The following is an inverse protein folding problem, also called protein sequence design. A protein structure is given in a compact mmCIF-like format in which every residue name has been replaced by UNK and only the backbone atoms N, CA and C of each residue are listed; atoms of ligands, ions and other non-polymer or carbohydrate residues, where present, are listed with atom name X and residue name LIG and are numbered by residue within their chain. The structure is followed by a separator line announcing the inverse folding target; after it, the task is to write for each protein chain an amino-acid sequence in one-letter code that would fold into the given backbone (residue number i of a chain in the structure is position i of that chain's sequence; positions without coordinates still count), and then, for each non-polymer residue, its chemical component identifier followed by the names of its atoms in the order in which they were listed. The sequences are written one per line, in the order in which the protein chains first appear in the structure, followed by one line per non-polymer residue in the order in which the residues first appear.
data_IF_793061319344
#
_entry.id   IF_793061319344
#
_cell.length_a   1.000
_cell.length_b   1.000
_cell.length_c   1.000
_cell.angle_alpha   90.00
_cell.angle_beta   90.00
_cell.angle_gamma   90.00
#
_symmetry.space_group_name_H-M   'P 1'
#
loop_
_entity.id
_entity.type
_entity.pdbx_description
1 polymer ?
#
# COMPACT_ATOMS: atom_id res chain seq x y z
N UNK A 1 -15.80 -14.38 22.06
CA UNK A 1 -14.66 -13.54 22.67
C UNK A 1 -15.14 -12.04 22.56
N UNK A 2 -15.36 -11.18 23.70
CA UNK A 2 -15.77 -10.18 24.08
C UNK A 2 -14.97 -8.75 23.57
N UNK A 3 -15.91 -8.17 23.36
CA UNK A 3 -15.15 -7.08 23.33
C UNK A 3 -14.11 -6.28 24.35
N UNK A 4 -13.86 -6.62 25.47
CA UNK A 4 -12.94 -6.83 26.19
C UNK A 4 -11.72 -7.76 26.01
N UNK A 5 -11.37 -9.05 25.20
CA UNK A 5 -10.89 -9.32 25.26
C UNK A 5 -9.75 -9.25 24.18
N UNK A 6 -9.93 -8.11 23.62
CA UNK A 6 -9.02 -7.75 22.30
C UNK A 6 -7.74 -6.99 22.97
N UNK A 7 -6.39 -7.92 22.27
CA UNK A 7 -4.98 -7.81 22.63
C UNK A 7 -4.09 -6.28 22.42
N UNK A 8 -5.43 -5.52 21.49
CA UNK A 8 -4.83 -4.20 20.99
C UNK A 8 -6.07 -2.68 20.86
N UNK A 9 -6.21 -1.95 21.81
CA UNK A 9 -7.48 -1.24 21.22
C UNK A 9 -7.55 -0.86 20.18
N UNK A 10 -8.88 -0.36 19.35
CA UNK A 10 -8.91 -0.17 17.95
C UNK A 10 -8.16 0.97 17.35
N UNK A 11 -8.41 2.19 18.33
CA UNK A 11 -7.22 3.62 18.17
C UNK A 11 -5.62 2.98 17.97
N UNK A 12 -5.46 2.22 18.73
CA UNK A 12 -3.86 2.01 18.67
C UNK A 12 -4.11 0.99 17.55
N UNK A 13 -4.90 0.25 17.17
CA UNK A 13 -4.81 -0.77 15.62
C UNK A 13 -5.08 0.25 14.69
N UNK A 14 -5.77 1.42 14.69
CA UNK A 14 -5.99 2.01 13.34
C UNK A 14 -4.46 2.91 12.80
N UNK A 15 -3.77 3.47 14.32
CA UNK A 15 -2.63 4.10 14.29
C UNK A 15 -1.45 2.73 13.78
N UNK A 16 -1.55 1.44 13.88
CA UNK A 16 -1.06 0.65 13.43
C UNK A 16 -0.81 0.52 12.12
N UNK A 17 -1.98 1.41 10.77
CA UNK A 17 -1.65 1.24 9.58
C UNK A 17 -0.47 1.71 9.08
N UNK A 18 0.16 3.15 9.65
CA UNK A 18 1.47 3.83 9.29
C UNK A 18 2.34 3.55 9.47
N UNK A 19 2.70 2.30 10.68
CA UNK A 19 3.72 1.41 10.62
C UNK A 19 3.25 0.21 9.53
N UNK A 20 2.44 -0.69 9.35
CA UNK A 20 2.04 -1.66 8.52
C UNK A 20 2.50 -1.39 7.06
N UNK A 21 2.21 -0.09 6.42
CA UNK A 21 2.82 0.77 5.65
C UNK A 21 3.98 0.96 5.27
N UNK A 22 4.30 1.25 6.46
CA UNK A 22 6.12 1.74 6.85
C UNK A 22 7.16 0.41 6.31
N UNK A 23 6.63 -0.51 7.05
CA UNK A 23 7.21 -1.62 6.71
C UNK A 23 7.08 -2.40 5.69
N UNK A 24 5.80 -2.79 5.20
CA UNK A 24 5.96 -2.81 3.26
C UNK A 24 6.68 -2.15 2.35
N UNK A 25 6.81 -0.60 2.27
CA UNK A 25 7.79 0.39 1.57
C UNK A 25 8.33 0.10 1.51
N UNK A 26 8.96 0.24 3.05
CA UNK A 26 10.37 0.10 3.47
C UNK A 26 10.97 -0.96 2.79
N UNK A 27 10.33 -2.36 3.03
CA UNK A 27 10.89 -3.55 2.03
C UNK A 27 11.29 -3.45 0.66
N UNK A 28 10.19 -2.92 -0.27
CA UNK A 28 10.08 -1.74 -1.54
C UNK A 28 11.09 -1.31 -1.71
N UNK A 29 11.52 -0.12 -0.96
CA UNK A 29 12.34 0.69 -1.81
C UNK A 29 13.72 0.23 -1.21
N UNK A 30 13.79 -0.57 -0.16
CA UNK A 30 14.99 -1.31 -0.45
C UNK A 30 15.63 -2.49 -1.34
N UNK A 31 14.52 -2.95 -1.81
CA UNK A 31 14.31 -4.37 -2.49
C UNK A 31 14.61 -3.75 -4.22
N UNK A 32 13.13 -2.81 -4.88
CA UNK A 32 12.70 -2.29 -6.11
C UNK A 32 14.01 -2.11 -6.92
N UNK A 33 15.30 -1.04 -6.90
CA UNK A 33 15.91 -1.17 -7.69
C UNK A 33 17.06 -2.03 -7.78
N UNK A 34 17.94 -2.61 -7.06
CA UNK A 34 18.67 -3.90 -7.28
C UNK A 34 17.88 -5.11 -7.94
N UNK A 35 16.11 -5.14 -7.24
CA UNK A 35 15.59 -6.42 -8.11
C UNK A 35 14.93 -6.19 -9.49
N UNK A 36 14.80 -4.95 -10.02
CA UNK A 36 14.17 -4.74 -11.33
C UNK A 36 15.41 -4.58 -12.22
N UNK A 37 16.78 -4.37 -11.79
CA UNK A 37 17.96 -4.33 -12.15
C UNK A 37 18.28 -5.83 -13.23
N UNK A 38 17.97 -6.82 -11.82
CA UNK A 38 18.62 -8.03 -11.63
C UNK A 38 17.34 -8.81 -12.96
N UNK A 39 15.96 -8.80 -12.72
CA UNK A 39 15.02 -9.20 -13.21
C UNK A 39 14.65 -8.45 -14.23
N UNK A 40 14.59 -7.18 -14.91
CA UNK A 40 14.18 -6.89 -16.13
C UNK A 40 13.78 -7.71 -17.39
N UNK A 41 14.61 -8.21 -17.42
CA UNK A 41 14.60 -9.01 -18.78
C UNK A 41 13.60 -10.07 -18.89
N UNK A 42 13.30 -10.96 -17.28
CA UNK A 42 12.30 -11.74 -16.68
C UNK A 42 10.96 -10.73 -17.07
N UNK A 43 11.00 -9.75 -16.10
CA UNK A 43 9.36 -8.85 -16.15
C UNK A 43 9.08 -8.60 -17.76
N UNK A 44 10.13 -8.47 -18.74
CA UNK A 44 9.66 -7.64 -19.86
C UNK A 44 9.34 -8.77 -20.59
N UNK A 45 9.59 -10.24 -20.55
CA UNK A 45 9.48 -10.87 -21.61
C UNK A 45 7.85 -11.94 -20.99
N UNK A 46 7.61 -11.28 -19.70
CA UNK A 46 6.12 -12.09 -18.81
C UNK A 46 5.23 -11.12 -18.84
N UNK A 47 5.65 -9.89 -18.93
CA UNK A 47 4.44 -8.77 -18.95
C UNK A 47 2.96 -8.68 -20.15
N UNK A 48 2.27 -8.38 -19.79
CA UNK A 48 0.84 -8.15 -20.62
C UNK A 48 1.72 -7.27 -21.70
N UNK A 49 1.50 -7.35 -22.92
CA UNK A 49 2.15 -6.19 -24.31
C UNK A 49 1.51 -5.14 -23.89
N UNK A 50 0.21 -4.76 -23.48
CA UNK A 50 0.17 -3.40 -23.12
C UNK A 50 0.19 -2.75 -21.75
N UNK A 51 1.36 -3.51 -21.66
CA UNK A 51 2.38 -2.68 -20.34
C UNK A 51 3.68 -2.76 -20.79
N UNK A 52 4.49 -2.87 -21.70
CA UNK A 52 5.29 -2.95 -22.21
C UNK A 52 6.43 -1.53 -22.24
N UNK A 53 4.99 -0.21 -22.97
CA UNK A 53 6.20 0.78 -22.93
C UNK A 53 6.25 1.40 -21.48
N UNK A 54 5.26 1.20 -20.67
CA UNK A 54 5.75 1.49 -19.37
C UNK A 54 6.76 0.81 -18.46
N UNK A 55 6.79 -0.26 -18.94
CA UNK A 55 7.97 -1.50 -18.23
C UNK A 55 9.21 -0.72 -18.48
N UNK A 56 9.62 -0.22 -20.05
CA UNK A 56 10.63 0.33 -20.35
C UNK A 56 11.21 1.70 -19.63
N UNK A 57 9.85 2.59 -19.36
CA UNK A 57 9.56 3.58 -18.48
C UNK A 57 9.88 3.24 -16.84
N UNK A 58 9.99 2.34 -16.54
CA UNK A 58 10.21 1.71 -14.84
C UNK A 58 11.08 0.90 -14.86
N UNK A 59 12.47 0.70 -15.87
CA UNK A 59 13.56 -0.16 -15.78
C UNK A 59 14.80 0.76 -15.42
N UNK A 60 14.45 1.90 -14.93
CA UNK A 60 15.61 2.65 -14.64
C UNK A 60 14.79 3.69 -13.06
N UNK A 61 13.97 3.01 -12.62
CA UNK A 61 13.26 3.45 -11.07
C UNK A 61 14.56 3.47 -10.34
N UNK A 62 14.82 4.05 -9.85
CA UNK A 62 15.34 4.52 -8.47
C UNK A 62 15.12 4.07 -7.30
N UNK A 63 15.26 3.65 -6.41
CA UNK A 63 14.81 3.33 -5.13
C UNK A 63 14.57 5.27 -4.33
N UNK A 64 15.43 5.79 -4.40
CA UNK A 64 15.46 7.28 -3.94
C UNK A 64 14.10 8.04 -4.81
N UNK A 65 14.25 7.95 -5.91
CA UNK A 65 12.87 8.23 -6.72
C UNK A 65 11.52 7.85 -6.07
N UNK A 66 11.50 6.30 -5.94
CA UNK A 66 10.67 6.03 -5.58
C UNK A 66 10.22 6.24 -3.98
N UNK A 67 10.85 6.27 -2.94
CA UNK A 67 10.89 6.86 -1.94
C UNK A 67 9.94 8.08 -1.46
N UNK A 68 10.24 9.02 -2.25
CA UNK A 68 9.74 10.30 -2.56
C UNK A 68 7.51 10.44 -2.46
N UNK A 69 7.57 8.70 -3.37
CA UNK A 69 6.05 8.51 -3.38
C UNK A 69 5.54 7.88 -2.01
N UNK A 70 6.02 7.08 -1.83
CA UNK A 70 6.04 6.82 -0.23
C UNK A 70 6.21 7.77 0.82
N UNK A 71 7.26 8.70 1.35
CA UNK A 71 7.12 9.75 1.76
C UNK A 71 5.93 10.65 1.51
N UNK A 72 5.18 11.12 0.32
CA UNK A 72 4.24 11.78 0.53
C UNK A 72 2.83 11.15 0.95
N UNK A 73 3.14 9.83 -0.24
CA UNK A 73 1.64 9.11 0.30
C UNK A 73 1.69 9.17 1.97
N UNK A 74 2.92 8.46 2.97
CA UNK A 74 3.02 8.84 4.55
C UNK A 74 2.40 9.86 4.88
N UNK A 75 2.76 11.45 4.57
CA UNK A 75 2.20 12.46 4.69
C UNK A 75 1.02 12.81 4.48
N UNK A 76 0.16 12.14 4.07
CA UNK A 76 -1.21 12.16 3.81
C UNK A 76 -1.99 11.08 4.95
N UNK A 77 -1.24 10.41 5.20
CA UNK A 77 -2.17 8.84 6.11
C UNK A 77 -2.02 9.25 7.27
N UNK A 78 -1.25 10.06 7.62
CA UNK A 78 -1.02 10.70 8.93
C UNK A 78 -2.30 11.24 9.54
N UNK A 79 -2.67 12.90 9.17
CA UNK A 79 -3.71 13.33 9.02
C UNK A 79 -5.53 12.76 8.78
N UNK A 80 -5.46 11.58 7.79
CA UNK A 80 -6.36 11.34 7.37
C UNK A 80 -6.39 9.82 8.67
N UNK A 81 -5.40 9.09 9.52
CA UNK A 81 -5.46 8.63 10.35
C UNK A 81 -6.03 9.05 12.11
N UNK A 82 -5.27 10.24 11.68
CA UNK A 82 -5.62 11.15 12.68
C UNK A 82 -7.17 11.69 13.00
N UNK A 83 -7.95 12.15 11.92
CA UNK A 83 -9.20 12.32 11.60
C UNK A 83 -10.13 11.04 11.81
N UNK A 84 -9.58 9.82 11.83
CA UNK A 84 -10.47 8.70 11.46
C UNK A 84 -10.42 8.24 13.06
N UNK A 85 -9.05 8.54 13.71
CA UNK A 85 -9.34 7.64 15.58
C UNK A 85 -10.04 9.13 16.38
N UNK A 86 -9.49 10.47 16.46
CA UNK A 86 -9.72 11.57 16.54
C UNK A 86 -11.39 12.10 16.82
N UNK A 87 -11.82 11.90 15.32
CA UNK A 87 -13.03 12.78 15.06
C UNK A 87 -13.84 11.59 13.87
N UNK A 88 -13.81 10.25 14.74
CA UNK A 88 -14.34 9.34 13.53
C UNK A 88 -14.78 9.71 12.05
N UNK A 89 -14.17 10.10 11.41
CA UNK A 89 -14.05 10.14 10.28
C UNK A 89 -13.38 9.37 9.22
N UNK A 90 -14.14 8.17 9.06
CA UNK A 90 -13.53 6.92 8.51
C UNK A 90 -13.50 6.47 6.99
N UNK A 91 -14.10 7.82 6.07
CA UNK A 91 -13.99 7.75 4.93
C UNK A 91 -12.93 7.20 4.15
N UNK A 92 -12.29 8.21 3.93
CA UNK A 92 -10.60 8.35 3.35
C UNK A 92 -9.98 7.39 4.20
N UNK A 93 -9.92 6.59 5.72
CA UNK A 93 -8.90 5.51 6.12
C UNK A 93 -9.81 4.69 5.63
N UNK A 94 -11.00 4.09 5.30
CA UNK A 94 -11.23 2.88 5.15
C UNK A 94 -10.64 2.86 3.29
N UNK A 95 -10.95 4.12 2.35
CA UNK A 95 -10.63 4.15 1.23
C UNK A 95 -9.21 3.40 1.44
N UNK A 96 -7.98 3.79 2.15
CA UNK A 96 -6.76 4.11 2.14
C UNK A 96 -6.15 2.64 2.47
N UNK A 97 -6.91 1.94 3.29
CA UNK A 97 -7.10 0.87 3.98
C UNK A 97 -7.48 -0.32 2.55
N UNK A 98 -8.50 0.02 2.35
CA UNK A 98 -8.85 -0.92 1.02
C UNK A 98 -8.42 -1.09 -0.05
N UNK A 99 -7.45 -0.11 -0.14
CA UNK A 99 -6.20 0.30 -1.76
C UNK A 99 -5.52 -0.44 -0.81
N UNK A 100 -4.76 -0.63 0.30
CA UNK A 100 -3.56 -0.83 0.66
C UNK A 100 -3.94 -2.97 0.61
N UNK A 101 -5.39 -2.82 1.23
CA UNK A 101 -5.51 -4.49 1.05
C UNK A 101 -5.47 -5.26 -0.14
N UNK A 102 -6.00 -4.30 -1.23
CA UNK A 102 -6.06 -4.78 -2.95
C UNK A 102 -4.83 -4.54 -3.36
N UNK A 103 -3.73 -3.63 -2.54
CA UNK A 103 -2.24 -3.94 -2.97
C UNK A 103 -1.58 -5.29 -3.11
N UNK A 104 -1.93 -5.91 -1.74
CA UNK A 104 -1.45 -7.37 -1.28
C UNK A 104 -1.44 -8.34 -2.76
N UNK A 105 -2.88 -8.55 -3.40
CA UNK A 105 -3.19 -9.22 -4.05
C UNK A 105 -1.92 -8.83 -5.37
N UNK A 106 -1.87 -7.54 -5.58
CA UNK A 106 -1.22 -7.10 -6.77
C UNK A 106 0.29 -7.91 -6.94
N UNK A 107 0.98 -7.77 -5.18
CA UNK A 107 2.47 -8.72 -5.44
C UNK A 107 2.26 -9.73 -5.83
N UNK A 108 1.57 -10.66 -5.16
CA UNK A 108 1.05 -11.97 -5.47
C UNK A 108 0.93 -12.07 -7.00
N UNK A 109 0.27 -11.35 -7.60
CA UNK A 109 -0.10 -11.07 -9.31
C UNK A 109 1.47 -11.39 -9.59
N UNK A 110 2.09 -10.68 -9.79
CA UNK A 110 3.19 -10.14 -10.08
C UNK A 110 4.25 -11.43 -9.82
N UNK A 111 4.34 -11.53 -8.54
CA UNK A 111 4.79 -13.12 -8.24
C UNK A 111 4.61 -14.45 -8.48
N UNK A 112 3.39 -14.73 -9.11
CA UNK A 112 3.30 -15.72 -9.82
C UNK A 112 3.38 -15.48 -11.21
N UNK A 113 3.10 -14.42 -11.60
CA UNK A 113 3.53 -13.96 -13.29
C UNK A 113 4.81 -14.32 -13.58
N UNK A 114 5.62 -13.53 -12.70
CA UNK A 114 7.01 -13.49 -12.92
C UNK A 114 8.11 -14.72 -12.44
N UNK A 115 7.24 -15.76 -11.31
CA UNK A 115 7.38 -16.86 -10.96
C UNK A 115 9.04 -16.82 -10.40
N UNK A 116 8.68 -15.92 -8.97
CA UNK A 116 9.85 -15.46 -8.80
C UNK A 116 9.26 -14.46 -7.53
N UNK A 117 10.35 -14.36 -6.04
CA UNK A 117 9.94 -13.08 -5.64
C UNK A 117 9.82 -11.81 -6.36
N UNK A 118 9.09 -11.26 -5.74
CA UNK A 118 8.73 -9.56 -6.25
C UNK A 118 8.80 -8.63 -5.18
N UNK A 119 9.31 -7.48 -5.20
CA UNK A 119 9.85 -6.46 -3.99
C UNK A 119 8.21 -6.51 -3.35
N UNK A 120 8.22 -6.42 -2.19
CA UNK A 120 6.97 -6.24 -1.27
C UNK A 120 6.14 -7.25 -1.13
N UNK A 121 6.48 -8.34 -1.61
CA UNK A 121 5.25 -9.96 -1.68
C UNK A 121 5.44 -10.33 -0.31
N UNK A 122 6.88 -10.28 0.30
CA UNK A 122 6.79 -11.11 1.56
C UNK A 122 6.10 -10.47 2.77
N UNK A 123 6.55 -8.84 3.14
CA UNK A 123 5.34 -7.80 4.00
C UNK A 123 4.57 -7.57 3.70
N UNK A 124 3.89 -7.72 2.15
CA UNK A 124 2.19 -7.45 1.43
C UNK A 124 1.33 -9.09 2.60
N UNK A 125 2.14 -10.14 2.53
CA UNK A 125 1.79 -11.43 3.08
C UNK A 125 1.81 -11.92 4.24
N UNK A 126 2.94 -11.25 4.96
CA UNK A 126 3.01 -11.53 6.50
C UNK A 126 2.78 -10.34 7.62
N UNK A 127 2.35 -8.97 6.82
CA UNK A 127 2.04 -8.05 7.80
C UNK A 127 1.08 -7.40 7.08
N UNK A 128 0.83 -6.49 5.48
CA UNK A 128 -0.30 -5.83 5.36
C UNK A 128 -1.36 -6.78 5.21
N UNK A 129 -1.28 -7.86 4.49
CA UNK A 129 -2.68 -9.09 4.52
C UNK A 129 -3.37 -9.30 5.79
N UNK A 130 -2.79 -9.43 6.72
CA UNK A 130 -2.89 -9.89 8.34
C UNK A 130 -3.67 -8.88 9.01
N UNK A 131 -2.62 -7.75 9.44
CA UNK A 131 -3.35 -6.25 9.45
C UNK A 131 -4.58 -5.89 8.94
N UNK A 132 -4.76 -5.68 7.40
CA UNK A 132 -5.76 -5.18 6.80
C UNK A 132 -7.34 -6.72 7.16
N UNK A 133 -7.10 -7.17 7.19
CA UNK A 133 -8.36 -8.32 7.33
C UNK A 133 -8.56 -8.04 8.84
N UNK A 134 -7.72 -7.61 9.72
CA UNK A 134 -7.77 -7.86 11.18
C UNK A 134 -8.27 -6.16 11.61
N UNK A 135 -8.02 -5.51 10.98
CA UNK A 135 -8.30 -3.98 11.02
C UNK A 135 -10.07 -4.01 10.57
N UNK A 136 -10.32 -4.20 9.60
CA UNK A 136 -11.95 -4.52 9.23
C UNK A 136 -12.73 -5.37 9.74
N UNK A 137 -12.59 -6.21 9.96
CA UNK A 137 -12.80 -7.19 11.21
C UNK A 137 -13.18 -6.18 12.55
N UNK A 138 -12.13 -5.86 13.11
CA UNK A 138 -12.49 -5.21 14.71
C UNK A 138 -13.31 -3.78 14.39
N UNK A 139 -12.88 -3.11 13.00
CA UNK A 139 -13.85 -1.99 12.72
C UNK A 139 -15.29 -2.65 12.93
N UNK A 140 -15.81 -3.37 11.98
CA UNK A 140 -16.88 -3.74 12.01
C UNK A 140 -17.78 -4.73 13.24
N UNK A 141 -16.71 -5.73 13.90
CA UNK A 141 -17.48 -6.01 15.22
C UNK A 141 -17.39 -4.74 16.43
N UNK A 142 -16.48 -4.03 16.66
CA UNK A 142 -16.90 -3.13 17.52
C UNK A 142 -17.84 -1.60 16.87
N UNK A 143 -18.84 -1.70 15.84
CA UNK A 143 -19.92 -1.13 15.92
C UNK A 143 -19.50 0.12 14.94
N UNK A 144 -17.81 0.56 14.54
CA UNK A 144 -17.80 1.99 14.03
C UNK A 144 -18.14 2.22 12.61
N UNK A 145 -18.34 0.92 11.85
CA UNK A 145 -18.73 1.00 10.56
C UNK A 145 -19.19 -0.69 10.42
N UNK A 146 -20.52 -0.71 9.11
CA UNK A 146 -20.67 -1.81 8.57
C UNK A 146 -19.90 -2.12 7.22
N UNK A 147 -20.46 -3.03 7.09
CA UNK A 147 -20.14 -4.28 5.91
C UNK A 147 -20.10 -3.29 4.39
N UNK A 148 -21.43 -2.73 4.51
CA UNK A 148 -21.93 -1.84 3.37
C UNK A 148 -21.27 -0.51 3.48
N UNK A 149 -20.79 -0.01 4.59
CA UNK A 149 -19.93 1.62 4.35
C UNK A 149 -18.75 1.28 4.08
N UNK A 150 -17.92 0.13 3.93
CA UNK A 150 -16.92 -0.52 3.79
C UNK A 150 -16.54 -0.49 2.59
N UNK A 151 -17.77 -1.02 1.81
CA UNK A 151 -18.46 -1.14 0.11
C UNK A 151 -18.33 0.29 -0.17
N UNK A 152 -18.91 1.63 0.18
CA UNK A 152 -19.22 3.04 -0.55
C UNK A 152 -17.71 3.77 0.20
N UNK A 153 -17.10 3.35 1.14
CA UNK A 153 -15.87 4.21 1.69
C UNK A 153 -14.65 3.43 0.74
N UNK A 154 -14.61 2.36 -0.29
CA UNK A 154 -13.12 1.85 -0.52
C UNK A 154 -13.24 2.49 -1.93
N UNK A 155 -14.12 3.02 -2.67
CA UNK A 155 -13.18 4.22 -3.95
C UNK A 155 -12.97 5.89 -3.70
N UNK A 156 -13.16 5.72 -2.27
CA UNK A 156 -12.17 7.34 -1.85
C UNK A 156 -10.77 6.86 -1.55
N UNK A 157 -10.35 5.30 -1.43
CA UNK A 157 -9.09 5.29 -1.52
C UNK A 157 -8.28 5.15 -3.26
N UNK A 158 -9.24 5.51 -4.28
CA UNK A 158 -9.09 5.92 -5.79
C UNK A 158 -7.74 7.26 -5.88
N UNK A 159 -8.38 8.38 -4.60
CA UNK A 159 -7.94 10.20 -4.58
C UNK A 159 -6.31 9.43 -4.42
N UNK A 160 -5.57 8.38 -3.94
CA UNK A 160 -4.21 7.95 -3.61
C UNK A 160 -3.57 7.93 -5.26
N UNK A 161 -3.98 7.54 -6.32
CA UNK A 161 -3.78 7.52 -7.50
C UNK A 161 -3.01 8.66 -8.24
N UNK A 162 -3.32 9.73 -7.91
CA UNK A 162 -2.87 11.10 -8.23
C UNK A 162 -2.06 11.37 -7.32
N UNK A 163 -1.52 11.28 -6.15
CA UNK A 163 -0.54 11.41 -5.62
C UNK A 163 0.43 10.66 -5.44
N UNK A 164 0.40 9.47 -5.65
CA UNK A 164 1.26 8.06 -6.31
C UNK A 164 1.67 8.54 -7.45
N UNK A 165 1.04 9.17 -8.36
CA UNK A 165 1.47 9.68 -9.90
C UNK A 165 2.45 11.07 -9.63
N UNK A 166 1.83 11.64 -8.83
CA UNK A 166 2.85 12.48 -8.69
C UNK A 166 3.87 13.08 -7.78
N UNK A 167 3.96 12.03 -7.26
CA UNK A 167 5.00 11.11 -6.05
C UNK A 167 6.66 10.42 -7.26
N UNK A 168 5.57 9.41 -8.40
CA UNK A 168 6.83 9.31 -8.60
C UNK A 168 7.08 10.68 -10.38
N UNK A 169 6.78 11.32 -10.32
CA UNK A 169 6.89 12.69 -10.79
C UNK A 169 8.19 13.19 -10.80
N UNK A 170 7.57 13.74 -9.11
CA UNK A 170 8.83 14.60 -8.52
C UNK A 170 9.83 13.78 -8.21
N UNK A 171 9.56 12.81 -7.59
CA UNK A 171 11.25 11.57 -7.39
C UNK A 171 12.06 12.01 -8.77
N UNK A 172 11.82 11.72 -9.81
CA UNK A 172 12.40 11.97 -11.53
C UNK A 172 12.22 13.12 -11.37
N UNK A 173 11.75 14.24 -10.62
CA UNK A 173 12.17 15.49 -11.15
C UNK A 173 13.59 16.62 -10.15
N UNK A 174 12.90 15.73 -8.96
CA UNK A 174 14.20 16.37 -7.98
C UNK A 174 15.57 15.22 -7.52
N UNK A 175 15.25 13.76 -7.91
CA UNK A 175 16.55 13.29 -8.10
C UNK A 175 16.96 13.16 -9.72
N UNK A 176 17.81 13.87 -9.88
CA UNK A 176 18.72 13.34 -11.14
C UNK A 176 20.17 13.17 -10.93
N UNK A 177 20.15 11.78 -10.95
CA UNK A 177 21.09 11.61 -11.31
C UNK A 177 21.46 10.74 -11.70
#
# INVERSE_FOLDING_TARGET
MGMDDAFISINSLMWLFLAAFMIHDFEEIIAVESWMNNNFAKVYKRAPKFVGNRLQTMSNVKSSQFAVAVFLEFIIFVPVTYLAVEHGNYALFIGFNAVLLVHVFTHVGQSLLIRSYTPGVVTALLITLPYSLYLFNRMIAEGLVSLNEIFIFAPFGLLLLPIVLFGHKLGKLAIRN
#
